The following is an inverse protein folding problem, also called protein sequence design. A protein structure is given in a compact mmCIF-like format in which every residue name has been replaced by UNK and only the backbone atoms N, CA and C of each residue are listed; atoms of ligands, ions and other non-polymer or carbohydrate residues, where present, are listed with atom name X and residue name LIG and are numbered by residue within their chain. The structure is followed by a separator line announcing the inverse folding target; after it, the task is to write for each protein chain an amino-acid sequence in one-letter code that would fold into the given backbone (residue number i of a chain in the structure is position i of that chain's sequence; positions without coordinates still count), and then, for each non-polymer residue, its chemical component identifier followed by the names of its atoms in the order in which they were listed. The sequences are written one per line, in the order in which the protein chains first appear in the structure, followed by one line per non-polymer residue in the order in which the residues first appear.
data_IF_641320537145
#
_entry.id   IF_641320537145
#
_cell.length_a   1.000
_cell.length_b   1.000
_cell.length_c   1.000
_cell.angle_alpha   90.00
_cell.angle_beta   90.00
_cell.angle_gamma   90.00
#
_symmetry.space_group_name_H-M   'P 1'
#
loop_
_entity.id
_entity.type
_entity.pdbx_description
1 polymer ?
#
# COMPACT_ATOMS: atom_id res chain seq x y z
N UNK A 1 -83.22 -28.98 -23.61
CA UNK A 1 -82.01 -29.39 -23.45
C UNK A 1 -81.84 -30.65 -22.63
N UNK A 2 -81.43 -32.26 -23.34
CA UNK A 2 -80.49 -32.92 -22.86
C UNK A 2 -78.91 -33.11 -22.41
N UNK A 3 -78.70 -32.56 -21.55
CA UNK A 3 -77.54 -32.43 -20.93
C UNK A 3 -77.25 -34.31 -21.28
N UNK A 4 -76.46 -34.23 -21.78
CA UNK A 4 -75.89 -35.78 -21.66
C UNK A 4 -75.48 -36.56 -19.93
N UNK A 5 -75.68 -37.46 -19.76
CA UNK A 5 -75.65 -37.98 -18.52
C UNK A 5 -73.83 -38.25 -18.16
N UNK A 6 -73.10 -38.53 -19.71
CA UNK A 6 -71.61 -38.53 -19.45
C UNK A 6 -70.96 -37.18 -19.57
N UNK A 7 -71.61 -36.55 -20.50
CA UNK A 7 -70.88 -34.62 -20.02
C UNK A 7 -70.60 -34.59 -18.77
N UNK A 8 -72.25 -34.51 -17.48
CA UNK A 8 -71.78 -34.42 -16.42
C UNK A 8 -70.97 -35.07 -15.69
N UNK A 9 -71.09 -36.41 -15.86
CA UNK A 9 -70.07 -36.98 -14.96
C UNK A 9 -68.47 -36.45 -15.63
N UNK A 10 -67.95 -36.33 -16.74
CA UNK A 10 -66.62 -36.14 -17.35
C UNK A 10 -66.47 -34.66 -16.83
N UNK A 11 -67.75 -33.30 -17.13
CA UNK A 11 -67.24 -32.28 -16.22
C UNK A 11 -67.25 -32.69 -14.50
N UNK A 12 -68.09 -33.17 -14.05
CA UNK A 12 -67.59 -33.36 -12.74
C UNK A 12 -66.83 -34.32 -12.30
N UNK A 13 -65.87 -34.83 -13.00
CA UNK A 13 -64.49 -35.85 -12.70
C UNK A 13 -63.60 -34.34 -13.05
N UNK A 14 -63.70 -33.54 -14.09
CA UNK A 14 -62.42 -32.55 -14.62
C UNK A 14 -62.34 -31.71 -13.42
N UNK A 15 -63.60 -31.05 -12.76
CA UNK A 15 -63.75 -30.30 -11.54
C UNK A 15 -62.99 -31.41 -10.42
N UNK A 16 -63.18 -32.50 -10.03
CA UNK A 16 -62.43 -32.87 -8.76
C UNK A 16 -61.38 -32.77 -8.91
N UNK A 17 -60.78 -33.19 -10.19
CA UNK A 17 -59.29 -33.60 -10.65
C UNK A 17 -58.47 -32.09 -10.44
N UNK A 18 -59.25 -31.23 -10.63
CA UNK A 18 -58.44 -29.91 -10.58
C UNK A 18 -58.40 -29.22 -9.29
N UNK A 19 -59.85 -29.19 -8.38
CA UNK A 19 -60.01 -29.32 -7.16
C UNK A 19 -58.85 -30.20 -6.02
N UNK A 20 -58.57 -31.21 -6.59
CA UNK A 20 -57.65 -32.13 -5.88
C UNK A 20 -55.88 -31.57 -6.28
N UNK A 21 -56.15 -31.22 -7.15
CA UNK A 21 -54.21 -30.64 -7.94
C UNK A 21 -54.26 -29.05 -7.32
N UNK A 22 -55.25 -28.29 -7.22
CA UNK A 22 -55.48 -27.33 -6.34
C UNK A 22 -54.96 -27.22 -4.42
N UNK A 23 -55.36 -28.50 -4.24
CA UNK A 23 -55.39 -28.72 -2.76
C UNK A 23 -53.50 -29.15 -2.39
N UNK A 24 -54.05 -29.95 -3.33
CA UNK A 24 -52.09 -30.28 -3.43
C UNK A 24 -51.02 -29.22 -3.36
N UNK A 25 -51.35 -29.06 -4.34
CA UNK A 25 -50.47 -27.32 -4.63
C UNK A 25 -50.30 -26.32 -3.65
N UNK A 26 -51.66 -26.07 -2.83
CA UNK A 26 -51.71 -25.23 -1.63
C UNK A 26 -51.13 -25.69 -0.53
N UNK A 27 -51.30 -27.00 -0.31
CA UNK A 27 -50.63 -28.10 0.86
C UNK A 27 -49.22 -27.88 0.61
N UNK A 28 -48.48 -27.77 -0.72
CA UNK A 28 -47.07 -27.95 -0.62
C UNK A 28 -46.63 -26.23 -0.32
N UNK A 29 -47.44 -25.51 -0.81
CA UNK A 29 -47.27 -23.58 -0.57
C UNK A 29 -47.12 -23.91 0.86
N UNK A 30 -47.96 -23.96 1.70
CA UNK A 30 -48.02 -24.32 3.01
C UNK A 30 -47.12 -24.72 3.57
N UNK A 31 -46.47 -26.30 3.04
CA UNK A 31 -45.59 -27.40 3.59
C UNK A 31 -44.19 -26.31 3.61
N UNK A 32 -43.69 -25.96 2.10
CA UNK A 32 -42.59 -24.86 2.05
C UNK A 32 -42.53 -23.78 2.96
N UNK A 33 -43.71 -23.15 2.94
CA UNK A 33 -43.40 -21.58 3.00
C UNK A 33 -43.07 -20.56 2.27
N UNK A 34 -43.31 -21.15 0.76
CA UNK A 34 -42.99 -20.20 -0.95
C UNK A 34 -44.39 -20.05 -1.54
N UNK A 35 -44.97 -19.11 -1.45
CA UNK A 35 -45.74 -18.66 -1.85
C UNK A 35 -45.81 -19.46 -4.09
N UNK A 36 -44.60 -18.72 -4.35
CA UNK A 36 -44.13 -19.35 -5.55
C UNK A 36 -43.30 -20.06 -5.54
N UNK A 37 -43.87 -21.56 -6.13
CA UNK A 37 -42.88 -22.68 -5.95
C UNK A 37 -42.03 -22.64 -7.84
N UNK A 38 -43.25 -22.56 -8.58
CA UNK A 38 -42.19 -22.58 -10.29
C UNK A 38 -42.63 -21.05 -10.96
N UNK A 39 -42.25 -21.01 -11.94
CA UNK A 39 -42.26 -19.72 -12.72
C UNK A 39 -44.07 -19.69 -13.40
N UNK A 40 -43.84 -20.90 -13.52
CA UNK A 40 -45.89 -20.94 -14.33
C UNK A 40 -46.85 -20.51 -13.06
N UNK A 41 -46.68 -20.16 -11.63
CA UNK A 41 -47.09 -19.70 -10.89
C UNK A 41 -47.45 -18.37 -11.06
N UNK A 42 -46.96 -17.69 -11.18
CA UNK A 42 -46.44 -16.51 -11.05
C UNK A 42 -45.16 -15.88 -12.22
N UNK A 43 -45.09 -16.09 -12.97
CA UNK A 43 -44.60 -15.43 -14.03
C UNK A 43 -43.67 -14.32 -14.25
N UNK A 44 -44.26 -12.98 -13.28
CA UNK A 44 -43.86 -11.65 -12.96
C UNK A 44 -43.03 -12.29 -11.68
N UNK A 45 -43.62 -12.41 -10.20
CA UNK A 45 -43.24 -12.56 -9.11
C UNK A 45 -42.19 -13.39 -9.06
N UNK A 46 -42.18 -14.82 -9.77
CA UNK A 46 -40.96 -15.32 -10.45
C UNK A 46 -39.76 -14.74 -10.82
N UNK A 47 -39.64 -14.21 -11.56
CA UNK A 47 -38.67 -13.07 -12.55
C UNK A 47 -38.09 -12.10 -11.37
N UNK A 48 -38.97 -11.29 -10.64
CA UNK A 48 -38.77 -9.94 -9.29
C UNK A 48 -37.85 -11.21 -8.47
N UNK A 49 -38.65 -12.31 -7.75
CA UNK A 49 -37.89 -13.12 -7.38
C UNK A 49 -36.25 -13.63 -7.95
N UNK A 50 -35.81 -13.84 -8.55
CA UNK A 50 -34.59 -13.73 -9.19
C UNK A 50 -33.62 -12.80 -9.29
N UNK A 51 -34.39 -11.77 -9.65
CA UNK A 51 -33.54 -10.19 -9.60
C UNK A 51 -33.49 -9.83 -8.29
N UNK A 52 -33.98 -10.35 -7.10
CA UNK A 52 -34.08 -9.61 -5.95
C UNK A 52 -33.03 -11.02 -5.21
N UNK A 53 -33.00 -12.34 -5.71
CA UNK A 53 -32.19 -13.16 -5.18
C UNK A 53 -30.95 -12.61 -6.11
N UNK A 54 -30.46 -12.46 -7.22
CA UNK A 54 -29.37 -11.66 -7.36
C UNK A 54 -28.91 -10.76 -6.72
N UNK A 55 -29.68 -9.89 -6.64
CA UNK A 55 -28.94 -8.55 -5.46
C UNK A 55 -28.53 -8.90 -4.34
N UNK A 56 -29.39 -10.12 -4.00
CA UNK A 56 -28.78 -10.57 -2.67
C UNK A 56 -27.46 -11.15 -2.74
N UNK A 57 -27.29 -12.06 -3.78
CA UNK A 57 -26.26 -12.44 -3.41
C UNK A 57 -25.17 -11.68 -3.56
N UNK A 58 -24.90 -10.71 -4.59
CA UNK A 58 -24.51 -9.34 -4.50
C UNK A 58 -24.01 -8.91 -4.02
N UNK A 59 -24.86 -8.00 -3.07
CA UNK A 59 -24.69 -7.45 -1.53
C UNK A 59 -23.62 -8.44 -0.52
N UNK A 60 -24.33 -9.96 -0.82
CA UNK A 60 -23.40 -10.79 0.13
C UNK A 60 -21.91 -10.90 0.22
N UNK A 61 -21.85 -11.05 -1.60
CA UNK A 61 -20.05 -10.92 -2.31
C UNK A 61 -19.79 -9.81 -2.07
N UNK A 62 -20.14 -8.40 -1.92
CA UNK A 62 -19.68 -7.28 -1.25
C UNK A 62 -19.06 -7.48 0.39
N UNK A 63 -20.26 -7.85 1.01
CA UNK A 63 -20.08 -7.79 2.70
C UNK A 63 -18.58 -8.68 2.42
N UNK A 64 -18.27 -10.12 1.72
CA UNK A 64 -17.25 -10.91 1.85
C UNK A 64 -15.94 -10.15 1.58
N UNK A 65 -16.57 -9.14 0.46
CA UNK A 65 -14.75 -8.46 -0.28
C UNK A 65 -14.85 -7.45 0.79
N UNK A 66 -15.50 -6.90 1.68
CA UNK A 66 -15.17 -5.56 2.57
C UNK A 66 -14.51 -6.36 3.92
N UNK A 67 -14.82 -7.58 4.01
CA UNK A 67 -14.39 -8.34 5.14
C UNK A 67 -12.97 -8.30 4.89
N UNK A 68 -13.06 -9.49 3.67
CA UNK A 68 -11.49 -9.66 2.86
C UNK A 68 -10.32 -8.35 3.48
N UNK A 69 -11.02 -7.13 2.68
CA UNK A 69 -10.15 -5.70 2.66
C UNK A 69 -10.20 -5.52 4.07
N UNK A 70 -11.02 -5.49 4.99
CA UNK A 70 -10.96 -5.10 6.27
C UNK A 70 -9.75 -5.96 7.09
N UNK A 71 -9.49 -7.61 6.55
CA UNK A 71 -8.68 -8.05 7.18
C UNK A 71 -7.29 -7.95 6.63
N UNK A 72 -7.48 -7.51 5.84
CA UNK A 72 -5.89 -7.63 4.76
C UNK A 72 -5.23 -6.18 5.47
N UNK A 73 -5.97 -5.16 5.44
CA UNK A 73 -5.65 -3.65 6.47
C UNK A 73 -5.21 -4.13 7.39
N UNK A 74 -6.20 -4.62 8.29
CA UNK A 74 -6.00 -4.66 9.64
C UNK A 74 -4.51 -5.90 9.74
N UNK A 75 -4.04 -6.01 8.85
CA UNK A 75 -2.60 -6.80 9.12
C UNK A 75 -1.60 -6.25 8.88
N UNK A 76 -1.80 -5.31 7.71
CA UNK A 76 -0.81 -4.28 7.39
C UNK A 76 -0.27 -3.38 8.19
N UNK A 77 -1.65 -2.51 8.95
CA UNK A 77 -1.70 -1.84 10.43
C UNK A 77 -0.80 -2.52 11.56
N UNK A 78 -1.16 -3.53 11.54
CA UNK A 78 -0.16 -4.37 12.22
C UNK A 78 1.39 -4.36 12.34
N UNK A 79 1.78 -5.02 11.18
CA UNK A 79 3.24 -4.90 10.60
C UNK A 79 3.54 -3.62 10.29
N UNK A 80 2.73 -2.45 10.07
CA UNK A 80 2.90 -1.06 9.97
C UNK A 80 3.56 -0.51 11.62
N UNK A 81 2.31 -0.68 12.39
CA UNK A 81 3.16 -0.50 13.82
C UNK A 81 4.43 -1.24 14.23
N UNK A 82 4.54 -2.31 14.12
CA UNK A 82 5.83 -2.59 14.53
C UNK A 82 7.08 -2.50 13.49
N UNK A 83 6.88 -1.78 12.51
CA UNK A 83 7.92 -1.28 12.61
C UNK A 83 8.56 -0.21 12.57
N UNK A 84 7.18 0.88 13.07
CA UNK A 84 7.20 1.97 13.38
C UNK A 84 7.73 1.76 15.26
N UNK A 85 7.49 0.95 15.85
CA UNK A 85 8.20 0.91 17.26
C UNK A 85 9.76 0.29 16.80
N UNK A 86 10.14 -0.55 15.96
CA UNK A 86 11.20 -1.41 15.46
C UNK A 86 12.59 0.04 15.51
N UNK A 87 11.53 1.54 14.62
CA UNK A 87 11.94 2.19 13.87
C UNK A 87 12.54 3.54 15.18
N UNK A 88 11.58 3.25 16.37
CA UNK A 88 11.76 4.26 17.19
C UNK A 88 12.47 3.72 18.45
N UNK A 89 12.77 2.50 18.52
CA UNK A 89 13.82 2.16 19.14
C UNK A 89 15.14 1.60 18.54
N UNK A 90 15.89 1.76 16.91
CA UNK A 90 16.71 2.03 16.58
C UNK A 90 17.06 3.46 16.64
N UNK A 91 16.14 4.64 16.94
CA UNK A 91 16.28 6.10 17.24
C UNK A 91 16.91 5.97 18.63
N UNK A 92 16.19 5.69 19.60
CA UNK A 92 15.99 5.50 21.09
C UNK A 92 18.11 5.18 21.19
N UNK A 93 18.50 4.06 20.45
CA UNK A 93 19.58 3.38 20.42
C UNK A 93 20.69 4.06 19.92
N UNK A 94 20.55 4.91 18.58
CA UNK A 94 21.30 5.96 18.15
C UNK A 94 21.51 6.68 18.98
N UNK A 95 20.44 8.00 19.43
CA UNK A 95 20.53 8.75 20.85
C UNK A 95 21.56 8.14 21.83
N UNK A 96 21.48 6.68 22.10
CA UNK A 96 21.89 6.80 23.54
C UNK A 96 23.71 6.38 22.59
N UNK A 97 23.94 5.59 21.57
CA UNK A 97 25.22 5.76 21.36
C UNK A 97 25.89 6.86 20.47
N UNK A 98 25.35 8.39 20.33
CA UNK A 98 26.08 9.20 20.46
C UNK A 98 26.06 10.00 21.88
N UNK A 99 25.45 9.38 22.96
CA UNK A 99 26.33 10.01 24.35
C UNK A 99 28.01 10.02 24.55
N UNK A 100 28.57 11.35 25.09
CA UNK A 100 29.93 11.32 25.15
C UNK A 100 30.39 10.60 26.31
N UNK A 101 29.56 9.61 27.39
CA UNK A 101 29.89 9.05 28.36
C UNK A 101 29.78 7.55 27.98
N UNK A 102 29.10 6.96 26.54
CA UNK A 102 29.71 5.61 26.67
C UNK A 102 31.01 5.16 25.93
N UNK A 103 31.61 4.29 26.78
CA UNK A 103 32.33 3.28 25.86
C UNK A 103 32.51 2.73 24.67
N UNK A 104 33.51 2.60 24.44
CA UNK A 104 33.35 1.79 23.03
C UNK A 104 32.89 0.36 22.84
N UNK A 105 33.06 -0.46 23.87
CA UNK A 105 32.10 -1.04 23.99
C UNK A 105 30.81 -1.70 24.23
N UNK A 106 30.58 -0.72 24.61
CA UNK A 106 29.19 -0.35 25.00
C UNK A 106 28.71 0.45 23.24
N UNK A 107 28.98 1.10 22.55
CA UNK A 107 28.69 1.34 21.67
C UNK A 107 28.91 0.19 20.62
N UNK A 108 29.55 -0.95 20.38
CA UNK A 108 29.82 -1.98 19.73
C UNK A 108 28.73 -2.92 20.12
N UNK A 109 28.17 -2.83 21.11
CA UNK A 109 26.56 -3.28 21.72
C UNK A 109 25.56 -3.09 21.09
N UNK A 110 25.50 -2.10 21.04
CA UNK A 110 24.21 -0.95 20.60
C UNK A 110 24.57 -0.77 18.87
N UNK A 111 25.31 -0.72 18.25
CA UNK A 111 25.31 -1.49 17.07
C UNK A 111 25.03 -3.01 16.82
N UNK A 112 25.38 -3.76 17.37
CA UNK A 112 24.44 -4.94 17.43
C UNK A 112 23.29 -5.26 17.50
N UNK A 113 22.72 -4.33 18.34
CA UNK A 113 20.94 -4.43 18.71
C UNK A 113 20.71 -3.66 17.55
N UNK A 114 21.35 -2.59 16.98
CA UNK A 114 20.78 -2.00 15.74
C UNK A 114 20.39 -3.02 14.19
N UNK A 115 21.49 -3.52 14.20
CA UNK A 115 21.77 -4.47 13.31
C UNK A 115 20.76 -5.55 13.53
N UNK A 116 20.11 -6.17 14.49
CA UNK A 116 18.61 -7.10 14.90
C UNK A 116 17.89 -6.14 14.37
N UNK A 117 17.77 -5.19 14.53
CA UNK A 117 16.23 -4.29 14.39
C UNK A 117 16.73 -4.31 12.82
N UNK A 118 17.59 -3.62 12.34
CA UNK A 118 17.56 -3.88 11.10
C UNK A 118 16.95 -5.69 9.89
N UNK A 119 17.69 -6.10 10.67
CA UNK A 119 17.18 -7.76 10.07
C UNK A 119 15.57 -8.14 10.12
N UNK A 120 15.23 -7.23 11.21
CA UNK A 120 13.96 -7.41 12.08
C UNK A 120 12.75 -6.91 10.97
N UNK A 121 13.08 -5.59 10.81
CA UNK A 121 12.68 -4.53 9.80
C UNK A 121 12.76 -5.11 8.19
N UNK A 122 13.52 -5.26 7.82
CA UNK A 122 13.25 -6.13 6.45
C UNK A 122 12.68 -7.47 6.53
N UNK A 123 12.73 -7.96 7.68
CA UNK A 123 11.93 -9.29 7.65
C UNK A 123 10.28 -8.91 7.23
N UNK A 124 10.06 -7.43 8.50
CA UNK A 124 8.60 -7.22 8.38
C UNK A 124 8.78 -6.57 7.27
N UNK A 125 8.77 -5.73 6.28
CA UNK A 125 9.16 -5.38 5.16
C UNK A 125 8.82 -6.65 3.73
N UNK A 126 9.01 -7.60 4.09
CA UNK A 126 9.13 -8.95 3.49
C UNK A 126 7.71 -9.59 3.97
N UNK A 127 6.85 -9.46 4.72
CA UNK A 127 5.66 -10.06 5.70
C UNK A 127 4.92 -10.15 4.41
N UNK A 128 4.26 -11.58 4.22
CA UNK A 128 3.52 -11.86 3.78
C UNK A 128 1.72 -12.24 4.34
N UNK A 129 0.75 -12.23 3.41
CA UNK A 129 -0.57 -12.18 3.68
C UNK A 129 -1.04 -14.05 3.96
N UNK A 130 -1.88 -14.07 5.17
CA UNK A 130 -2.83 -15.50 4.92
C UNK A 130 -2.68 -16.67 3.82
N UNK A 131 -2.36 -15.91 2.61
CA UNK A 131 -2.38 -16.44 1.51
C UNK A 131 -1.58 -17.01 0.87
N UNK A 132 -0.42 -16.05 1.61
CA UNK A 132 0.91 -16.73 1.09
C UNK A 132 1.62 -15.22 0.34
N UNK A 133 0.72 -14.32 0.01
CA UNK A 133 1.45 -13.25 -0.79
C UNK A 133 1.74 -11.85 -0.03
N UNK A 134 2.89 -11.26 -0.48
CA UNK A 134 3.82 -10.75 0.11
C UNK A 134 2.84 -9.06 0.59
N UNK A 135 2.84 -8.49 1.21
CA UNK A 135 1.62 -7.14 1.81
C UNK A 135 2.08 -6.17 0.44
N UNK A 136 3.25 -5.84 0.49
CA UNK A 136 3.69 -4.40 -0.22
C UNK A 136 4.50 -4.39 -1.13
N UNK A 137 4.31 -5.73 -1.74
CA UNK A 137 5.02 -6.03 -3.52
C UNK A 137 3.69 -5.52 -4.40
N UNK A 138 2.76 -4.73 -3.83
CA UNK A 138 1.62 -4.59 -5.21
C UNK A 138 0.81 -5.44 -5.75
N UNK A 139 0.79 -5.24 -7.17
CA UNK A 139 0.32 -6.36 -7.49
C UNK A 139 1.03 -7.62 -8.14
N UNK A 140 2.27 -7.38 -7.80
CA UNK A 140 3.22 -8.67 -8.10
C UNK A 140 3.19 -9.57 -6.55
N UNK A 141 2.19 -10.00 -5.93
CA UNK A 141 2.33 -10.44 -4.43
C UNK A 141 2.93 -11.73 -4.76
N UNK A 142 3.44 -12.55 -5.44
CA UNK A 142 4.46 -13.18 -5.38
C UNK A 142 5.76 -13.35 -5.38
N UNK A 143 6.24 -12.03 -5.82
CA UNK A 143 7.55 -11.48 -5.52
C UNK A 143 8.15 -10.99 -4.86
N UNK A 144 9.28 -11.08 -3.67
CA UNK A 144 9.89 -10.31 -2.79
C UNK A 144 10.19 -9.02 -2.93
N UNK A 145 9.38 -7.94 -2.33
CA UNK A 145 9.11 -6.57 -2.66
C UNK A 145 10.45 -5.94 -2.02
N UNK A 146 11.63 -6.43 -1.27
CA UNK A 146 12.59 -5.97 -0.87
C UNK A 146 13.67 -6.95 -0.86
N UNK A 147 15.00 -6.21 -1.56
CA UNK A 147 16.21 -7.56 -1.49
C UNK A 147 17.03 -6.55 -1.06
N UNK A 148 17.93 -7.56 -0.47
CA UNK A 148 18.96 -6.51 0.06
C UNK A 148 20.43 -6.59 -0.89
N UNK A 149 20.93 -5.68 -1.46
CA UNK A 149 21.82 -5.50 -2.46
C UNK A 149 23.45 -5.79 -1.90
N UNK A 150 24.16 -6.18 -2.85
CA UNK A 150 25.70 -6.97 -2.18
C UNK A 150 26.64 -5.67 -1.25
N UNK A 151 26.44 -3.85 -1.84
CA UNK A 151 26.42 -3.25 -1.10
C UNK A 151 26.11 -2.70 0.11
N UNK A 152 25.24 -3.45 0.58
CA UNK A 152 24.10 -3.34 1.75
C UNK A 152 22.91 -2.16 2.08
N UNK A 153 22.95 -1.89 0.43
CA UNK A 153 21.52 -1.26 0.47
C UNK A 153 20.41 -1.87 0.27
N UNK A 154 19.28 -1.51 0.16
CA UNK A 154 17.67 -2.67 -0.37
C UNK A 154 17.12 -1.54 -1.60
N UNK A 155 16.69 -2.70 -2.36
CA UNK A 155 15.98 -2.33 -3.28
C UNK A 155 14.51 -2.74 -3.29
N UNK A 156 13.54 -2.14 -4.08
CA UNK A 156 12.33 -2.53 -4.04
C UNK A 156 12.14 -3.23 -5.74
N UNK A 157 11.52 -4.70 -5.95
CA UNK A 157 11.29 -5.40 -6.72
C UNK A 157 9.32 -5.25 -6.69
N UNK A 158 8.60 -4.65 -6.11
CA UNK A 158 7.24 -4.93 -6.35
C UNK A 158 6.92 -3.78 -7.69
N UNK A 159 5.44 -3.65 -7.57
CA UNK A 159 4.88 -2.53 -8.40
C UNK A 159 4.30 -1.39 -7.63
N UNK A 160 4.24 -0.06 -8.21
CA UNK A 160 3.24 0.85 -7.85
C UNK A 160 1.41 0.52 -8.14
N UNK A 161 1.10 -0.64 -8.31
CA UNK A 161 -0.21 -0.98 -8.33
C UNK A 161 -0.42 -1.54 -6.62
N UNK A 162 -1.95 -0.64 -6.45
CA UNK A 162 -2.93 -0.54 -4.77
C UNK A 162 -3.31 -2.00 -5.45
N UNK A 163 -3.76 -2.87 -4.76
CA UNK A 163 -4.77 -4.07 -5.31
C UNK A 163 -6.40 -3.34 -4.60
N UNK A 164 -7.24 -3.73 -5.01
CA UNK A 164 -8.35 -2.98 -4.93
C UNK A 164 -10.01 -4.19 -4.90
N UNK A 165 -10.58 -4.15 -3.94
CA UNK A 165 -11.58 -5.47 -4.38
C UNK A 165 -12.86 -4.27 -4.38
N UNK A 166 -13.83 -4.88 -5.39
CA UNK A 166 -15.42 -3.73 -5.48
C UNK A 166 -16.41 -4.32 -4.48
N UNK A 167 -16.67 -3.18 -3.58
CA UNK A 167 -17.53 -3.39 -2.50
C UNK A 167 -19.03 -2.43 -2.59
N UNK A 168 -18.96 -2.24 -3.69
CA UNK A 168 -20.41 -1.93 -4.48
C UNK A 168 -20.27 -1.57 -6.22
N UNK A 169 -21.14 -1.35 -6.98
CA UNK A 169 -21.53 -1.37 -7.98
C UNK A 169 -20.45 0.01 -8.44
N UNK A 170 -20.25 0.42 -7.39
CA UNK A 170 -19.93 1.73 -8.19
C UNK A 170 -18.27 2.31 -7.53
N UNK A 171 -18.16 1.67 -6.36
CA UNK A 171 -17.10 1.63 -5.65
C UNK A 171 -16.10 -0.06 -5.02
N UNK A 172 -14.75 0.68 -5.01
CA UNK A 172 -13.59 -0.08 -4.93
C UNK A 172 -12.95 0.37 -3.67
N UNK A 173 -12.33 -0.17 -2.95
CA UNK A 173 -11.59 -0.26 -1.59
C UNK A 173 -10.29 -0.93 -1.88
N UNK A 174 -9.49 -0.34 -1.42
CA UNK A 174 -8.03 -0.45 -1.61
C UNK A 174 -7.69 -1.78 0.09
N UNK A 175 -6.96 -2.93 -0.75
CA UNK A 175 -6.65 -4.20 -0.09
C UNK A 175 -5.28 -3.82 0.86
N UNK A 176 -4.13 -3.04 -0.07
CA UNK A 176 -3.23 -2.99 0.52
C UNK A 176 -2.52 -2.12 -0.05
N UNK A 177 -1.10 -1.38 0.63
CA UNK A 177 -0.43 -0.36 -0.20
C UNK A 177 0.48 -0.78 -0.49
N UNK A 178 1.30 -0.55 -1.53
CA UNK A 178 2.51 -0.38 -2.13
C UNK A 178 4.02 0.06 -1.23
N UNK A 179 4.86 -0.98 -0.98
CA UNK A 179 5.88 -0.36 -0.28
C UNK A 179 6.77 0.66 -0.56
N UNK A 180 6.11 1.14 -2.29
CA UNK A 180 6.89 2.46 -3.07
C UNK A 180 6.37 3.53 -2.15
N UNK A 181 4.43 3.21 -1.99
CA UNK A 181 3.80 4.51 -1.23
C UNK A 181 4.21 4.56 -0.07
N UNK A 182 4.83 3.96 0.36
CA UNK A 182 4.65 3.91 2.02
C UNK A 182 6.46 4.07 2.63
N UNK A 183 7.02 3.33 2.29
CA UNK A 183 8.83 3.71 2.52
C UNK A 183 9.88 4.36 1.24
N UNK A 184 9.45 3.96 0.58
CA UNK A 184 10.37 4.83 -1.07
C UNK A 184 9.63 6.38 -1.29
N UNK A 185 8.67 6.82 -1.15
CA UNK A 185 7.95 7.66 -1.87
C UNK A 185 8.04 8.95 0.24
N UNK A 186 8.47 8.25 0.84
CA UNK A 186 8.76 9.09 2.19
C UNK A 186 10.00 10.02 2.04
N UNK A 187 10.00 11.24 2.03
CA UNK A 187 10.91 12.08 2.28
C UNK A 187 11.89 11.90 3.32
N UNK A 188 12.87 11.44 2.88
CA UNK A 188 14.22 11.04 3.78
C UNK A 188 14.94 11.86 3.39
N UNK A 189 15.61 13.35 4.73
CA UNK A 189 16.70 13.92 4.80
C UNK A 189 17.42 13.69 4.65
N UNK A 190 18.06 12.05 5.00
CA UNK A 190 19.52 11.38 4.66
C UNK A 190 19.43 10.90 3.38
N UNK A 191 18.64 10.78 2.41
CA UNK A 191 18.87 10.23 1.03
C UNK A 191 20.21 10.95 0.34
N UNK A 192 20.99 12.27 0.70
CA UNK A 192 22.15 12.45 0.48
C UNK A 192 22.50 13.09 1.77
N UNK A 193 24.29 12.91 1.37
CA UNK A 193 25.18 12.68 2.87
C UNK A 193 26.07 13.65 1.70
N UNK A 194 26.51 14.93 2.54
CA UNK A 194 27.93 15.74 2.32
C UNK A 194 29.36 15.59 2.94
N UNK A 195 30.04 14.95 2.44
CA UNK A 195 31.34 14.32 2.97
C UNK A 195 32.21 15.43 2.31
N UNK A 196 32.81 16.59 3.44
CA UNK A 196 34.11 17.16 3.10
C UNK A 196 35.14 16.62 2.47
N UNK A 197 35.62 17.25 1.17
CA UNK A 197 36.60 16.10 0.61
C UNK A 197 37.90 17.68 1.25
N UNK A 198 37.87 18.73 1.01
CA UNK A 198 38.70 19.86 1.78
C UNK A 198 40.70 18.79 2.31
N UNK A 199 41.23 19.36 1.87
CA UNK A 199 42.98 19.02 2.22
C UNK A 199 42.53 19.33 3.80
N UNK A 200 43.07 18.83 4.52
CA UNK A 200 43.57 18.58 6.33
C UNK A 200 43.82 20.07 6.54
N UNK A 201 44.33 20.79 6.40
CA UNK A 201 45.25 22.54 6.30
C UNK A 201 44.18 23.31 6.26
N UNK A 202 42.84 22.92 5.35
CA UNK A 202 41.83 23.92 4.83
C UNK A 202 41.41 24.60 6.49
N UNK A 203 41.66 25.65 6.55
CA UNK A 203 41.23 26.74 7.72
C UNK A 203 39.79 27.14 7.16
N UNK A 204 38.96 26.87 5.98
CA UNK A 204 38.02 27.54 6.20
C UNK A 204 36.82 27.17 7.30
N UNK A 205 35.72 27.80 7.28
CA UNK A 205 34.84 27.31 8.73
C UNK A 205 33.43 26.94 8.03
N UNK A 206 33.69 26.49 6.48
CA UNK A 206 32.40 26.57 5.26
C UNK A 206 32.16 24.95 6.17
N UNK A 207 31.05 25.13 6.83
CA UNK A 207 30.35 23.52 6.81
C UNK A 207 28.60 23.37 5.53
N UNK A 208 28.76 22.17 4.88
CA UNK A 208 27.50 21.63 4.07
C UNK A 208 26.76 20.49 5.01
N UNK A 209 25.71 20.96 5.39
CA UNK A 209 24.30 20.28 6.16
C UNK A 209 24.11 19.07 4.65
N UNK A 210 24.04 18.11 5.45
CA UNK A 210 23.55 17.18 4.00
C UNK A 210 22.14 17.66 3.42
N UNK A 211 21.99 17.37 2.70
CA UNK A 211 20.71 17.84 1.92
C UNK A 211 19.28 17.33 2.02
N UNK A 212 18.76 18.62 2.29
CA UNK A 212 17.05 18.19 2.30
C UNK A 212 16.48 17.72 0.79
N UNK A 213 15.70 16.92 0.76
CA UNK A 213 14.84 16.58 -0.32
C UNK A 213 13.59 17.47 -0.66
N UNK A 214 13.92 18.38 -1.82
CA UNK A 214 12.59 19.42 -1.99
C UNK A 214 11.36 18.57 -2.77
N UNK A 215 12.18 18.11 -3.95
CA UNK A 215 11.18 17.44 -5.06
C UNK A 215 11.26 16.14 -5.24
N UNK A 216 10.82 15.07 -5.00
CA UNK A 216 11.10 13.31 -5.12
C UNK A 216 11.26 13.26 -6.53
N UNK A 217 10.35 13.67 -7.25
CA UNK A 217 10.38 13.73 -8.98
C UNK A 217 11.58 13.97 -9.50
N UNK A 218 12.23 15.66 -9.22
CA UNK A 218 13.43 15.78 -9.55
C UNK A 218 14.83 15.02 -9.87
N UNK A 219 14.49 14.93 -7.76
CA UNK A 219 15.58 13.59 -7.32
C UNK A 219 15.91 12.32 -7.94
N UNK A 220 14.70 11.80 -7.96
CA UNK A 220 14.78 10.11 -8.62
C UNK A 220 14.94 10.78 -10.41
N UNK A 221 14.68 11.62 -11.23
CA UNK A 221 14.71 11.96 -12.38
C UNK A 221 16.07 12.41 -12.72
N UNK A 222 17.06 12.86 -12.10
CA UNK A 222 18.33 13.82 -12.60
C UNK A 222 19.25 14.28 -11.58
N UNK A 223 18.92 14.37 -9.97
CA UNK A 223 20.07 13.91 -9.06
C UNK A 223 20.40 12.42 -9.04
N UNK A 224 19.58 11.42 -8.60
CA UNK A 224 19.89 10.08 -8.49
C UNK A 224 20.69 9.57 -9.68
N UNK A 225 20.97 10.19 -10.73
CA UNK A 225 21.38 8.85 -11.86
C UNK A 225 22.73 9.87 -11.76
N UNK A 226 22.99 11.71 -11.65
CA UNK A 226 23.91 12.64 -12.08
C UNK A 226 25.25 12.11 -10.87
N UNK A 227 25.01 11.62 -10.08
CA UNK A 227 26.16 11.53 -8.54
C UNK A 227 27.41 10.70 -9.01
N UNK A 228 28.48 11.06 -8.45
CA UNK A 228 28.13 12.13 -7.23
C UNK A 228 28.46 13.30 -7.78
N UNK A 229 27.93 14.37 -6.89
CA UNK A 229 28.28 15.98 -6.95
C UNK A 229 29.42 16.80 -6.49
N UNK A 230 30.13 17.63 -6.56
CA UNK A 230 31.04 18.18 -6.05
C UNK A 230 30.65 19.55 -5.88
N UNK A 231 30.21 19.66 -4.63
CA UNK A 231 30.52 21.67 -4.54
C UNK A 231 31.72 22.26 -3.92
N UNK A 232 32.35 22.77 -5.14
CA UNK A 232 33.43 23.69 -5.06
C UNK A 232 32.85 25.27 -4.46
N UNK A 233 33.72 25.61 -4.10
CA UNK A 233 34.28 27.11 -3.27
C UNK A 233 34.85 27.87 -4.17
N UNK A 234 34.58 28.33 -5.09
CA UNK A 234 36.43 29.09 -6.05
C UNK A 234 36.20 30.27 -5.38
N UNK A 235 35.71 31.37 -4.51
CA UNK A 235 36.16 32.53 -3.56
C UNK A 235 35.00 32.34 -2.89
N UNK A 236 35.47 33.91 -2.26
CA UNK A 236 34.45 33.97 -0.56
C UNK A 236 33.41 34.41 -1.20
N UNK A 237 32.93 34.24 -2.31
CA UNK A 237 31.48 34.81 -2.85
C UNK A 237 30.82 33.76 -3.66
N UNK A 238 31.73 32.55 -4.28
CA UNK A 238 31.11 32.13 -5.53
C UNK A 238 31.28 30.81 -5.07
N UNK A 239 30.18 29.85 -5.57
CA UNK A 239 30.26 28.15 -6.00
C UNK A 239 30.25 27.79 -6.84
N UNK A 240 30.42 26.65 -7.30
CA UNK A 240 29.97 25.64 -8.19
C UNK A 240 29.32 24.19 -7.74
N UNK A 241 28.81 23.57 -8.61
CA UNK A 241 27.81 22.57 -8.80
C UNK A 241 28.49 21.53 -9.87
N UNK A 242 29.83 20.59 -9.54
CA UNK A 242 30.38 19.82 -10.51
C UNK A 242 29.71 18.22 -10.70
N UNK A 243 29.44 17.66 -11.39
CA UNK A 243 28.61 16.70 -11.98
C UNK A 243 29.84 15.73 -12.82
N UNK A 244 29.42 14.71 -13.24
CA UNK A 244 30.42 13.72 -14.21
C UNK A 244 30.60 14.61 -15.89
N UNK A 245 30.06 15.22 -16.29
CA UNK A 245 29.79 15.96 -17.41
C UNK A 245 30.25 17.64 -17.17
N UNK A 246 31.27 17.83 -16.06
CA UNK A 246 31.75 19.13 -15.92
C UNK A 246 30.47 20.08 -14.95
N UNK A 247 31.13 21.25 -15.08
CA UNK A 247 30.15 22.32 -14.29
C UNK A 247 28.36 22.58 -14.60
N UNK A 248 27.89 22.15 -13.73
CA UNK A 248 26.39 21.99 -14.04
C UNK A 248 25.64 22.98 -13.56
N UNK A 249 26.13 23.82 -12.67
CA UNK A 249 25.44 25.28 -11.98
C UNK A 249 26.72 26.25 -11.24
N UNK A 250 26.45 27.00 -11.02
CA UNK A 250 27.55 27.85 -10.43
C UNK A 250 26.55 29.34 -9.67
N UNK A 251 27.08 30.23 -8.51
CA UNK A 251 25.93 30.98 -7.95
C UNK A 251 27.19 31.84 -6.80
N UNK A 252 26.79 33.08 -6.76
CA UNK A 252 27.01 33.56 -5.78
C UNK A 252 26.31 34.00 -4.72
N UNK A 253 27.50 34.42 -3.61
CA UNK A 253 26.42 34.71 -2.42
C UNK A 253 27.39 35.41 -1.28
N UNK A 254 26.34 36.67 -0.77
CA UNK A 254 27.06 37.45 -0.05
C UNK A 254 27.26 36.84 1.48
N UNK A 255 28.78 36.56 1.65
CA UNK A 255 29.17 36.24 3.36
C UNK A 255 28.76 37.76 4.52
N UNK A 256 28.48 39.01 4.09
CA UNK A 256 27.70 39.90 4.91
C UNK A 256 26.42 39.78 5.26
N UNK A 257 25.68 39.50 4.61
CA UNK A 257 24.07 39.68 4.79
C UNK A 257 23.65 38.02 5.05
N UNK A 258 24.13 37.19 5.02
CA UNK A 258 23.35 35.96 5.20
C UNK A 258 24.48 34.80 6.16
N UNK A 259 23.99 34.46 7.10
CA UNK A 259 24.89 33.61 7.58
C UNK A 259 24.88 31.76 7.45
N UNK A 260 23.59 31.92 6.44
CA UNK A 260 23.19 30.71 5.80
C UNK A 260 23.00 30.92 4.30
N UNK A 261 23.38 29.85 3.35
CA UNK A 261 23.23 29.80 2.19
C UNK A 261 22.30 28.67 1.48
N UNK A 262 20.94 28.94 1.31
CA UNK A 262 20.48 27.34 0.40
C UNK A 262 20.78 27.37 -1.07
N UNK A 263 21.03 26.21 -1.22
CA UNK A 263 21.32 26.04 -2.66
C UNK A 263 20.36 24.87 -3.27
N UNK A 264 19.50 25.30 -3.80
CA UNK A 264 18.74 24.64 -4.59
C UNK A 264 18.79 23.92 -5.61
N UNK A 265 19.40 22.53 -5.98
CA UNK A 265 19.51 21.45 -6.72
C UNK A 265 18.95 20.64 -7.34
N UNK A 266 18.20 20.05 -8.59
CA UNK A 266 17.48 19.15 -8.89
C UNK A 266 16.83 18.70 -8.21
N UNK A 267 16.15 19.22 -6.82
CA UNK A 267 15.15 18.42 -6.32
C UNK A 267 16.11 18.57 -4.40
N UNK A 268 16.84 18.80 -4.14
CA UNK A 268 18.00 19.07 -2.80
C UNK A 268 17.99 20.65 -2.95
N UNK A 269 17.73 20.57 -1.16
CA UNK A 269 18.35 22.39 -1.10
C UNK A 269 19.43 21.43 0.04
#
# INVERSE_FOLDING_TARGET
MRISTSQYFETSAASYQKNFADTVKTTQQISSGDRIQTAADDPIGAAKLLMLQQQSELLSQYSGNMTTATNALNQEEGVLSSIFDAMQRASELAIQAGSGAMSEPDRVSIAAEIGEIEKSVFGMLNSKDANGGYLFAGSKSSTQPYVRNGDGTYSYQGDQTQLSVQVSDTLRMATSDTGYSIFDSATNNGRTQALRTAPADDESRVTVSDGLLNSTSRYTQSFKEGQPYTLTFSSATEYSIVGKDGILTSGTFDRNEENSLTISFRGVD
#
